data_IF_091092064732
#
_entry.id   IF_091092064732
#
_cell.length_a   1.000
_cell.length_b   1.000
_cell.length_c   1.000
_cell.angle_alpha   90.00
_cell.angle_beta   90.00
_cell.angle_gamma   90.00
#
_symmetry.space_group_name_H-M   'P 1'
#
loop_
_entity.id
_entity.type
_entity.pdbx_description
1 polymer ?
#
# COMPACT_ATOMS: atom_id res chain seq x y z
N UNK A 1 -3.65 1.28 -13.38
CA UNK A 1 -3.98 1.80 -12.67
C UNK A 1 -2.94 2.45 -11.81
N UNK A 2 -3.02 4.32 -11.45
CA UNK A 2 -2.03 4.62 -10.76
C UNK A 2 -2.01 3.86 -9.27
N UNK A 3 -0.89 3.57 -8.64
CA UNK A 3 -0.97 3.09 -7.56
C UNK A 3 -0.71 4.18 -6.27
N UNK A 4 -1.98 4.16 -5.15
CA UNK A 4 -1.64 4.95 -4.04
C UNK A 4 -0.68 5.41 -3.48
N UNK A 5 -0.02 6.28 -3.68
CA UNK A 5 1.18 7.03 -3.62
C UNK A 5 0.57 8.84 -3.43
N UNK A 6 0.86 9.11 -2.61
CA UNK A 6 0.77 10.51 -2.30
C UNK A 6 1.47 11.19 -3.45
N UNK A 7 0.84 12.28 -4.16
CA UNK A 7 0.71 12.94 -5.03
C UNK A 7 1.63 14.11 -4.98
N UNK A 8 2.15 14.36 -3.55
CA UNK A 8 2.68 15.45 -2.80
C UNK A 8 4.44 14.73 -1.92
N UNK A 9 4.06 14.43 -0.84
CA UNK A 9 4.71 13.48 -0.25
C UNK A 9 5.14 12.30 -0.46
N UNK A 10 4.91 11.89 -1.58
CA UNK A 10 4.95 10.31 -1.86
C UNK A 10 4.85 9.36 -1.42
N UNK A 11 4.31 9.61 0.07
CA UNK A 11 4.07 8.45 0.62
C UNK A 11 3.38 7.52 0.29
N UNK A 12 3.86 5.95 0.72
CA UNK A 12 2.87 4.91 -0.09
C UNK A 12 1.77 4.58 0.69
N UNK A 13 0.89 3.99 0.62
CA UNK A 13 -0.27 4.03 1.66
C UNK A 13 -1.15 2.38 0.49
N UNK A 14 -0.25 1.78 -0.22
CA UNK A 14 -0.63 0.71 -0.65
C UNK A 14 -1.70 -0.05 0.22
N UNK A 15 -0.86 -0.66 1.18
CA UNK A 15 -1.51 -1.64 2.40
C UNK A 15 -2.76 -1.22 2.81
N UNK A 16 -2.23 0.16 3.29
CA UNK A 16 -4.10 0.54 3.90
C UNK A 16 -4.56 1.09 3.65
N UNK A 17 -4.92 1.24 2.06
CA UNK A 17 -5.72 1.33 1.05
C UNK A 17 -6.31 -0.14 0.72
N UNK A 18 -5.86 -1.06 0.16
CA UNK A 18 -6.15 -2.32 0.01
C UNK A 18 -6.66 -3.05 0.84
N UNK A 19 -6.37 -2.99 2.34
CA UNK A 19 -6.62 -3.34 3.41
C UNK A 19 -7.78 -3.09 4.30
N UNK A 20 -7.54 -2.11 3.81
CA UNK A 20 -8.64 -1.12 5.22
C UNK A 20 -9.11 0.85 4.51
N UNK A 21 -8.88 0.39 2.80
CA UNK A 21 -9.56 1.35 2.24
C UNK A 21 -9.27 2.83 3.51
N UNK A 22 -8.00 2.91 3.78
CA UNK A 22 -7.42 4.26 4.47
C UNK A 22 -6.31 4.43 3.86
N UNK A 23 -5.39 5.59 4.70
CA UNK A 23 -4.13 6.11 4.42
C UNK A 23 -4.29 7.06 3.20
N UNK A 24 -5.16 7.15 2.36
CA UNK A 24 -6.03 8.16 1.91
C UNK A 24 -6.53 8.20 0.79
N UNK A 25 -6.95 9.21 0.04
CA UNK A 25 -8.41 8.47 -1.54
C UNK A 25 -7.78 9.51 -2.58
N UNK A 26 -8.37 9.05 -3.21
CA UNK A 26 -8.42 9.79 -4.81
C UNK A 26 -9.04 11.11 -4.55
N UNK A 27 -8.55 11.93 -5.24
CA UNK A 27 -9.50 13.33 -5.31
C UNK A 27 -9.44 13.74 -6.76
N UNK A 28 -10.68 14.30 -6.83
CA UNK A 28 -10.89 14.79 -8.41
C UNK A 28 -11.38 16.01 -8.24
N UNK A 29 -10.48 16.76 -9.62
CA UNK A 29 -10.82 18.54 -9.41
C UNK A 29 -11.35 19.27 -11.01
N UNK A 30 -11.48 19.86 -10.69
CA UNK A 30 -12.06 20.94 -11.94
C UNK A 30 -12.46 20.69 -13.46
N UNK A 31 -11.17 19.97 -13.53
CA UNK A 31 -10.74 19.11 -14.76
C UNK A 31 -10.71 17.57 -15.16
N UNK A 32 -12.03 16.90 -14.25
CA UNK A 32 -11.83 15.75 -14.34
C UNK A 32 -12.89 15.54 -15.59
N UNK A 33 -11.41 14.43 -16.10
CA UNK A 33 -12.75 13.79 -17.67
C UNK A 33 -12.76 12.19 -16.95
N UNK A 34 -13.83 11.79 -16.99
CA UNK A 34 -14.02 10.13 -16.97
C UNK A 34 -13.24 9.18 -17.73
N UNK A 35 -12.81 7.87 -17.40
CA UNK A 35 -12.38 7.03 -18.27
C UNK A 35 -13.33 6.45 -19.18
N UNK A 36 -13.37 5.77 -20.83
CA UNK A 36 -14.31 5.19 -20.94
C UNK A 36 -14.36 3.89 -20.48
N UNK A 37 -15.16 3.00 -19.83
CA UNK A 37 -15.77 1.98 -19.23
C UNK A 37 -14.59 1.00 -19.30
N UNK A 38 -14.29 0.90 -20.83
CA UNK A 38 -13.18 -0.49 -20.81
C UNK A 38 -11.65 -0.16 -20.77
N UNK A 39 -11.58 1.39 -20.02
CA UNK A 39 -10.19 1.54 -19.56
C UNK A 39 -9.36 1.27 -18.35
N UNK A 40 -8.62 0.66 -18.01
CA UNK A 40 -7.70 0.36 -17.11
C UNK A 40 -6.92 1.83 -16.86
N UNK A 41 -7.00 2.62 -15.45
CA UNK A 41 -6.21 3.90 -15.67
C UNK A 41 -6.58 4.83 -14.91
N UNK A 42 -6.25 6.21 -14.23
CA UNK A 42 -6.43 6.79 -13.91
C UNK A 42 -6.90 8.17 -15.00
N UNK A 43 -7.86 8.78 -14.53
CA UNK A 43 -8.74 9.39 -14.91
C UNK A 43 -7.96 11.26 -15.33
N UNK A 44 -7.94 11.55 -15.89
CA UNK A 44 -7.33 13.15 -16.06
C UNK A 44 -7.79 13.73 -15.20
N UNK A 45 -7.25 15.16 -14.45
CA UNK A 45 -8.06 15.67 -13.47
C UNK A 45 -8.28 15.21 -12.33
N UNK A 46 -7.36 14.06 -12.05
CA UNK A 46 -7.46 12.70 -10.60
C UNK A 46 -6.07 12.85 -9.94
N UNK A 47 -6.09 12.67 -8.55
CA UNK A 47 -4.39 12.08 -8.18
C UNK A 47 -4.66 11.63 -6.82
N UNK A 48 -3.66 10.88 -6.03
CA UNK A 48 -4.23 10.29 -5.14
C UNK A 48 -3.37 11.08 -3.82
N UNK A 49 -3.93 11.27 -2.83
CA UNK A 49 -3.44 11.98 -1.69
C UNK A 49 -3.32 11.23 -0.47
N UNK A 50 -2.69 10.88 0.90
CA UNK A 50 -2.58 10.40 1.58
C UNK A 50 -3.34 11.44 2.80
N UNK A 51 -3.81 10.68 4.05
CA UNK A 51 -4.52 11.15 5.06
C UNK A 51 -3.79 13.04 5.31
N UNK A 52 -2.92 13.21 5.38
CA UNK A 52 -2.08 14.52 5.74
C UNK A 52 -2.73 15.51 4.54
N UNK A 53 -2.65 15.15 3.45
CA UNK A 53 -2.87 16.09 2.52
C UNK A 53 -4.47 16.21 2.00
N UNK A 54 -4.91 15.20 2.38
CA UNK A 54 -6.29 14.69 1.55
C UNK A 54 -7.27 16.03 2.06
N UNK A 55 -7.26 16.44 3.12
CA UNK A 55 -8.31 17.37 3.47
C UNK A 55 -8.49 18.75 2.67
N UNK A 56 -6.63 19.04 2.61
CA UNK A 56 -6.73 20.53 2.01
C UNK A 56 -6.87 19.91 0.17
N UNK A 57 -6.36 18.81 -0.13
CA UNK A 57 -6.76 18.65 -1.58
C UNK A 57 -8.19 18.89 -1.94
N UNK A 58 -8.98 18.27 -0.99
CA UNK A 58 -10.40 18.62 -1.29
C UNK A 58 -11.11 20.05 -0.82
N UNK A 59 -10.67 20.46 -0.32
CA UNK A 59 -10.88 21.93 -0.17
C UNK A 59 -10.57 22.79 -2.21
N UNK A 60 -9.45 21.94 -2.52
CA UNK A 60 -9.37 23.06 -3.57
C UNK A 60 -9.79 21.77 -5.34
N UNK A 61 -11.25 21.27 -5.14
CA UNK A 61 -11.49 20.64 -6.43
C UNK A 61 -11.96 21.55 -7.40
N UNK A 62 -12.29 22.35 -6.73
CA UNK A 62 -12.81 23.56 -7.59
C UNK A 62 -12.08 24.42 -8.78
N UNK A 63 -11.18 24.34 -8.87
CA UNK A 63 -9.54 24.60 -9.28
C UNK A 63 -9.28 23.38 -10.76
N UNK A 64 -8.91 23.69 -11.72
CA UNK A 64 -7.67 22.10 -12.75
C UNK A 64 -6.53 21.87 -11.46
N UNK A 65 -6.51 20.19 -11.66
CA UNK A 65 -5.41 19.50 -10.77
C UNK A 65 -3.88 20.55 -10.89
N UNK A 66 -3.39 21.00 -11.77
CA UNK A 66 -2.39 22.40 -12.07
C UNK A 66 -2.47 23.01 -10.99
N UNK A 67 -3.09 23.49 -11.00
CA UNK A 67 -3.65 24.81 -10.54
C UNK A 67 -3.57 24.69 -9.00
N UNK A 68 -4.37 23.31 -8.57
CA UNK A 68 -4.38 22.94 -7.38
C UNK A 68 -2.79 22.65 -6.31
N UNK A 69 -1.87 21.59 -7.04
CA UNK A 69 -0.94 21.64 -7.15
C UNK A 69 0.30 22.36 -6.89
N UNK A 70 -0.22 23.31 -7.80
CA UNK A 70 0.51 24.82 -7.42
C UNK A 70 0.12 25.08 -6.18
N UNK A 71 -0.77 25.39 -5.79
CA UNK A 71 -1.03 25.56 -4.32
C UNK A 71 -0.43 24.97 -2.83
N UNK A 72 -1.38 23.84 -3.30
CA UNK A 72 -0.20 22.83 -2.07
C UNK A 72 1.24 22.72 -2.45
N UNK A 73 2.04 23.12 -3.29
CA UNK A 73 3.35 23.56 -3.22
C UNK A 73 3.89 24.56 -3.01
N UNK A 74 3.00 25.47 -2.58
CA UNK A 74 3.53 26.87 -1.77
C UNK A 74 2.68 26.33 -0.35
N UNK A 75 1.93 26.14 -0.18
CA UNK A 75 1.77 25.73 1.00
C UNK A 75 2.83 24.74 1.90
N UNK A 76 3.17 23.39 1.34
CA UNK A 76 3.94 22.54 2.06
C UNK A 76 5.48 22.37 1.28
N UNK A 77 5.80 23.15 0.83
CA UNK A 77 7.17 23.36 -0.29
C UNK A 77 7.26 22.35 -1.53
N UNK A 78 8.36 22.56 -1.88
CA UNK A 78 8.84 21.61 -2.91
C UNK A 78 8.53 20.58 -2.93
N UNK A 79 7.85 19.59 -3.21
CA UNK A 79 7.82 18.69 -3.69
C UNK A 79 9.24 17.32 -4.33
N UNK A 80 9.49 16.09 -3.75
CA UNK A 80 10.28 15.67 -4.74
C UNK A 80 9.87 15.37 -6.32
N UNK A 81 10.71 15.00 -7.07
CA UNK A 81 9.96 14.42 -8.25
C UNK A 81 9.52 13.16 -8.28
N UNK A 82 8.86 12.83 -8.89
CA UNK A 82 7.96 11.06 -9.30
C UNK A 82 9.17 10.87 -9.52
N UNK A 83 9.43 9.41 -8.52
CA UNK A 83 10.14 8.16 -8.89
C UNK A 83 10.09 7.81 -10.29
N UNK A 84 10.98 7.78 -11.03
CA UNK A 84 10.96 7.51 -12.17
C UNK A 84 12.24 6.14 -12.36
N UNK A 85 11.17 4.95 -12.41
CA UNK A 85 11.44 3.53 -12.28
C UNK A 85 10.73 2.72 -11.47
N UNK A 86 10.62 1.22 -11.16
CA UNK A 86 9.94 0.66 -10.55
C UNK A 86 10.13 0.88 -9.28
N UNK A 87 8.75 1.05 -8.53
CA UNK A 87 8.79 1.48 -7.08
C UNK A 87 8.53 -0.28 -6.52
N UNK A 88 9.26 -0.82 -5.74
CA UNK A 88 9.66 -2.05 -5.26
C UNK A 88 8.25 -2.26 -4.97
N UNK A 89 8.22 -3.71 -4.73
CA UNK A 89 6.43 -4.13 -4.35
C UNK A 89 6.93 -4.55 -2.83
N UNK A 90 5.88 -4.46 -1.97
CA UNK A 90 5.62 -4.36 -0.53
C UNK A 90 6.54 -5.84 -0.11
N UNK A 91 7.04 -6.15 1.10
CA UNK A 91 6.97 -7.46 1.30
C UNK A 91 5.82 -7.90 2.74
N UNK A 92 5.69 -9.04 2.94
CA UNK A 92 5.04 -9.48 4.11
C UNK A 92 6.41 -10.09 5.07
N UNK A 93 6.21 -9.55 6.34
CA UNK A 93 7.25 -10.27 7.11
C UNK A 93 6.81 -11.36 7.93
N UNK A 94 6.56 -12.29 8.97
CA UNK A 94 6.83 -12.72 10.35
C UNK A 94 7.49 -11.89 10.74
N UNK A 95 7.01 -11.12 12.00
CA UNK A 95 8.40 -10.63 13.15
C UNK A 95 8.28 -11.59 14.46
N UNK A 96 6.83 -12.21 14.86
CA UNK A 96 6.43 -12.71 15.76
C UNK A 96 5.84 -14.20 15.62
N UNK A 97 5.83 -15.37 16.28
CA UNK A 97 5.05 -16.32 16.25
C UNK A 97 3.82 -16.15 17.16
N UNK A 98 4.23 -15.79 18.43
CA UNK A 98 3.36 -15.64 19.41
C UNK A 98 3.14 -17.70 19.95
N UNK A 99 1.85 -17.70 20.39
CA UNK A 99 1.87 -19.05 21.10
C UNK A 99 1.58 -19.96 20.30
N UNK A 100 0.73 -20.07 19.34
CA UNK A 100 0.03 -21.05 18.24
C UNK A 100 1.32 -21.37 17.33
N UNK A 101 2.80 -22.07 17.55
CA UNK A 101 3.65 -22.27 16.57
C UNK A 101 2.65 -22.99 15.57
N UNK A 102 2.05 -24.03 16.13
CA UNK A 102 1.57 -25.15 14.96
C UNK A 102 0.90 -24.80 14.09
N UNK A 103 -0.29 -23.80 14.53
CA UNK A 103 -1.32 -22.94 13.82
C UNK A 103 -0.45 -22.20 12.31
N UNK A 104 0.50 -21.12 13.63
CA UNK A 104 1.70 -20.21 12.59
C UNK A 104 2.36 -20.61 11.31
N UNK A 105 2.79 -21.89 11.97
CA UNK A 105 3.89 -22.89 11.12
C UNK A 105 3.24 -23.47 9.65
N UNK A 106 1.96 -24.22 10.16
CA UNK A 106 0.77 -24.38 8.53
C UNK A 106 0.52 -23.28 7.65
N UNK A 107 0.00 -22.40 8.61
CA UNK A 107 -0.43 -20.74 7.51
C UNK A 107 1.00 -20.28 6.79
N UNK A 108 2.24 -20.25 7.65
CA UNK A 108 3.15 -20.09 6.96
C UNK A 108 3.76 -21.14 5.57
N UNK A 109 3.79 -22.49 5.60
CA UNK A 109 3.92 -23.01 4.63
C UNK A 109 2.90 -22.98 3.77
N UNK A 110 1.57 -22.76 3.96
CA UNK A 110 0.40 -22.56 3.03
C UNK A 110 1.15 -21.39 2.35
N UNK A 111 1.08 -20.06 2.62
CA UNK A 111 1.41 -19.06 2.05
C UNK A 111 3.28 -19.27 1.21
N UNK A 112 4.12 -19.84 1.50
CA UNK A 112 5.79 -19.53 1.61
C UNK A 112 5.56 -20.73 0.26
N UNK A 113 5.30 -22.05 0.12
CA UNK A 113 5.23 -23.48 -0.45
C UNK A 113 6.17 -23.91 0.11
N UNK A 114 7.01 -23.48 1.20
CA UNK A 114 8.24 -24.12 1.71
C UNK A 114 7.99 -25.42 2.08
N UNK A 115 9.47 -26.38 2.30
CA UNK A 115 9.41 -27.74 2.74
C UNK A 115 9.33 -27.12 4.52
N UNK A 116 9.03 -28.69 4.76
CA UNK A 116 8.52 -28.38 6.69
C UNK A 116 9.88 -28.15 7.29
N UNK A 117 11.02 -28.64 6.53
CA UNK A 117 12.25 -28.59 7.91
C UNK A 117 13.02 -26.81 7.51
N UNK A 118 12.51 -26.61 6.10
CA UNK A 118 13.12 -25.22 5.88
C UNK A 118 11.84 -23.93 6.64
N UNK A 119 10.61 -24.20 6.23
CA UNK A 119 9.41 -23.48 7.12
C UNK A 119 10.21 -23.39 8.96
N UNK A 120 10.09 -24.63 9.04
CA UNK A 120 10.18 -24.48 10.68
C UNK A 120 11.72 -23.52 10.80
N UNK A 121 12.95 -23.86 10.08
CA UNK A 121 14.04 -22.85 10.22
C UNK A 121 14.15 -21.33 10.13
N UNK A 122 13.76 -21.38 9.16
CA UNK A 122 12.42 -19.61 8.92
C UNK A 122 11.71 -19.07 9.97
N UNK A 123 10.81 -19.64 10.89
CA UNK A 123 10.20 -19.47 11.74
C UNK A 123 10.92 -19.52 13.23
N UNK A 124 12.02 -19.60 13.27
CA UNK A 124 12.92 -20.07 14.38
C UNK A 124 14.27 -18.81 14.16
N UNK A 125 14.06 -18.08 12.99
CA UNK A 125 15.14 -17.49 12.70
C UNK A 125 14.19 -16.26 12.17
N UNK A 126 13.62 -15.28 13.22
CA UNK A 126 12.78 -14.33 12.75
C UNK A 126 13.67 -13.07 12.60
N UNK A 127 13.11 -11.96 11.85
CA UNK A 127 11.94 -11.55 11.06
C UNK A 127 11.90 -12.84 9.66
N UNK A 128 11.24 -13.17 9.25
CA UNK A 128 11.25 -13.90 7.70
C UNK A 128 10.31 -13.66 6.90
N UNK A 129 10.50 -13.56 5.61
CA UNK A 129 9.71 -13.30 4.21
C UNK A 129 8.73 -14.29 4.28
N UNK A 130 7.73 -13.91 4.00
CA UNK A 130 6.42 -14.48 3.82
C UNK A 130 5.67 -14.41 2.05
N UNK A 131 5.98 -13.12 1.98
CA UNK A 131 5.57 -12.90 0.33
C UNK A 131 5.96 -11.53 0.06
N UNK A 132 6.50 -11.21 -1.53
CA UNK A 132 6.46 -10.05 -2.04
C UNK A 132 5.68 -10.23 -3.07
N UNK A 133 5.00 -8.51 -2.93
CA UNK A 133 3.94 -8.48 -4.00
C UNK A 133 3.16 -7.47 -3.28
N UNK A 134 1.97 -7.56 -4.79
CA UNK A 134 0.97 -6.29 -4.31
C UNK A 134 -0.32 -6.53 -3.02
N UNK A 135 -0.33 -5.72 -2.00
CA UNK A 135 -1.24 -5.99 -1.12
C UNK A 135 -2.37 -6.49 -0.63
N UNK A 136 -2.87 -6.75 -2.01
CA UNK A 136 -3.68 -7.24 -2.21
C UNK A 136 -3.85 -9.11 -2.02
N UNK A 137 -2.52 -9.01 -2.42
CA UNK A 137 -2.13 -10.70 -2.79
C UNK A 137 -2.16 -11.73 -1.17
N UNK A 138 -0.95 -10.49 -0.31
CA UNK A 138 -1.27 -11.49 0.52
C UNK A 138 -2.43 -10.91 1.77
N UNK A 139 -3.52 -9.96 1.22
CA UNK A 139 -4.24 -10.01 2.63
C UNK A 139 -4.90 -12.21 3.32
N UNK A 140 -4.69 -12.62 2.57
CA UNK A 140 -5.06 -13.54 3.13
C UNK A 140 -4.53 -13.90 3.70
N UNK A 141 -2.83 -14.21 3.24
CA UNK A 141 -1.61 -14.98 4.29
C UNK A 141 -1.24 -14.35 5.31
N UNK A 142 -1.80 -12.98 5.46
CA UNK A 142 -1.68 -11.45 6.48
C UNK A 142 -2.67 -12.02 7.40
N UNK A 143 -3.99 -11.88 7.29
CA UNK A 143 -5.28 -12.21 8.26
C UNK A 143 -4.72 -13.82 9.04
N UNK A 144 -4.33 -15.13 8.11
CA UNK A 144 -4.25 -16.56 8.41
C UNK A 144 -3.91 -16.47 9.51
N UNK A 145 -2.35 -15.86 9.48
CA UNK A 145 -1.17 -15.67 10.25
C UNK A 145 -1.57 -14.89 11.51
N UNK A 146 -2.13 -13.95 11.61
CA UNK A 146 -2.57 -12.91 12.68
C UNK A 146 -3.47 -13.98 13.19
N UNK A 147 -4.58 -14.31 12.86
CA UNK A 147 -5.63 -15.30 13.65
C UNK A 147 -5.16 -16.50 14.35
N UNK A 148 -4.28 -16.67 14.01
CA UNK A 148 -3.04 -17.88 14.52
C UNK A 148 -1.96 -17.18 15.70
N UNK A 149 -2.28 -15.81 15.84
CA UNK A 149 -1.53 -15.48 16.97
C UNK A 149 0.27 -14.59 16.41
N UNK A 150 -0.30 -14.82 15.33
CA UNK A 150 1.72 -14.16 14.76
C UNK A 150 1.04 -12.79 14.60
N UNK A 151 2.60 -12.37 14.74
CA UNK A 151 3.11 -10.76 14.35
C UNK A 151 3.77 -10.79 13.06
N UNK A 152 2.86 -9.47 12.31
CA UNK A 152 3.25 -9.65 10.73
C UNK A 152 3.85 -8.34 10.41
N UNK A 153 4.72 -7.76 9.28
CA UNK A 153 4.83 -6.39 9.54
C UNK A 153 4.82 -6.55 7.83
N UNK A 154 4.74 -5.37 7.10
CA UNK A 154 4.74 -5.07 5.98
C UNK A 154 6.22 -3.83 5.61
N UNK A 155 6.60 -4.31 4.85
CA UNK A 155 8.32 -3.22 4.55
C UNK A 155 8.09 -2.74 3.36
N UNK A 156 8.14 -1.58 3.15
CA UNK A 156 7.77 -1.03 1.38
C UNK A 156 9.33 -0.43 0.94
#
# INVERSE_FOLDING_TARGET
MKPPFCRLCRRDFRCEWFHAQSGGDVVSFADFEPLPDDWGGMAAGTDWFCDTHLSRARELTSVPLSDALATLESEYGSFPPPVVGDVADPTLWVTEVGTDFAGVFAAFRHATGLHPADARDRLTNLPTLVATGWPAEFRVHMESLRNRGATVEIRY
#
